data_IF_631334815107
#
_entry.id   IF_631334815107
#
_cell.length_a   1.000
_cell.length_b   1.000
_cell.length_c   1.000
_cell.angle_alpha   90.00
_cell.angle_beta   90.00
_cell.angle_gamma   90.00
#
_symmetry.space_group_name_H-M   'P 1'
#
loop_
_entity.id
_entity.type
_entity.pdbx_description
1 polymer ?
#
# COMPACT_ATOMS: atom_id res chain seq x y z
N UNK A 1 -50.61 -13.93 -24.83
CA UNK A 1 -50.56 -14.37 -23.50
C UNK A 1 -49.92 -15.16 -22.96
N UNK A 2 -49.33 -16.16 -23.70
CA UNK A 2 -48.05 -17.09 -23.32
C UNK A 2 -47.10 -17.43 -23.27
N UNK A 3 -46.39 -16.24 -24.10
CA UNK A 3 -44.89 -15.98 -23.55
C UNK A 3 -44.70 -15.77 -22.61
N UNK A 4 -45.28 -14.62 -21.78
CA UNK A 4 -44.94 -13.68 -20.70
C UNK A 4 -44.63 -14.72 -19.51
N UNK A 5 -45.55 -15.78 -19.45
CA UNK A 5 -45.57 -16.73 -18.66
C UNK A 5 -44.66 -17.17 -18.16
N UNK A 6 -44.04 -17.66 -19.16
CA UNK A 6 -42.25 -18.71 -19.81
C UNK A 6 -41.90 -17.93 -19.16
N UNK A 7 -41.68 -16.70 -19.69
CA UNK A 7 -40.32 -15.65 -19.15
C UNK A 7 -39.94 -15.40 -17.42
N UNK A 8 -41.34 -15.27 -17.00
CA UNK A 8 -41.64 -15.66 -15.37
C UNK A 8 -41.23 -16.37 -14.69
N UNK A 9 -41.03 -17.75 -15.07
CA UNK A 9 -40.98 -18.87 -14.83
C UNK A 9 -39.75 -19.13 -14.28
N UNK A 10 -39.08 -18.65 -15.59
CA UNK A 10 -37.55 -19.20 -16.25
C UNK A 10 -36.51 -17.94 -15.02
N UNK A 11 -37.49 -16.61 -15.08
CA UNK A 11 -36.46 -15.76 -13.83
C UNK A 11 -36.69 -16.25 -12.46
N UNK A 12 -37.94 -16.78 -12.05
CA UNK A 12 -38.30 -17.22 -10.81
C UNK A 12 -37.13 -18.48 -11.07
N UNK A 13 -36.78 -19.30 -11.73
CA UNK A 13 -36.03 -20.62 -11.68
C UNK A 13 -34.51 -20.30 -11.49
N UNK A 14 -34.12 -18.97 -12.41
CA UNK A 14 -32.66 -18.63 -11.88
C UNK A 14 -32.55 -17.60 -10.69
N UNK A 15 -33.76 -17.00 -10.14
CA UNK A 15 -33.60 -16.56 -8.56
C UNK A 15 -33.20 -18.16 -7.73
N UNK A 16 -33.66 -18.75 -8.00
CA UNK A 16 -33.79 -20.27 -7.08
C UNK A 16 -32.40 -20.48 -7.31
N UNK A 17 -31.91 -21.02 -8.45
CA UNK A 17 -30.42 -21.54 -8.57
C UNK A 17 -29.34 -20.55 -8.35
N UNK A 18 -29.69 -19.00 -8.02
CA UNK A 18 -28.93 -18.17 -7.47
C UNK A 18 -28.62 -17.95 -6.38
N UNK A 19 -29.97 -17.88 -5.74
CA UNK A 19 -30.48 -18.67 -4.27
C UNK A 19 -29.46 -19.43 -3.59
N UNK A 20 -29.22 -20.72 -4.35
CA UNK A 20 -28.47 -22.00 -3.90
C UNK A 20 -26.97 -21.24 -3.75
N UNK A 21 -26.54 -21.37 -4.90
CA UNK A 21 -25.31 -21.13 -5.21
C UNK A 21 -24.75 -20.02 -4.34
N UNK A 22 -25.53 -18.92 -3.87
CA UNK A 22 -25.16 -18.43 -2.63
C UNK A 22 -25.15 -19.22 -1.29
N UNK A 23 -26.42 -19.98 -1.42
CA UNK A 23 -26.10 -21.02 0.13
C UNK A 23 -24.96 -22.01 0.11
N UNK A 24 -25.01 -22.51 -1.15
CA UNK A 24 -23.54 -23.20 -1.24
C UNK A 24 -22.28 -22.28 -0.41
N UNK A 25 -22.23 -21.30 -1.16
CA UNK A 25 -20.95 -20.59 -1.19
C UNK A 25 -20.77 -20.28 0.65
N UNK A 26 -21.84 -19.84 1.08
CA UNK A 26 -21.82 -19.67 2.19
C UNK A 26 -21.70 -20.68 3.02
N UNK A 27 -22.23 -22.11 3.60
CA UNK A 27 -21.80 -23.08 3.48
C UNK A 27 -20.38 -23.42 3.26
N UNK A 28 -19.49 -23.18 2.32
CA UNK A 28 -18.64 -23.87 1.90
C UNK A 28 -17.55 -23.11 2.34
N UNK A 29 -17.74 -21.80 2.96
CA UNK A 29 -16.87 -20.69 3.02
C UNK A 29 -17.17 -20.78 4.55
N UNK A 30 -18.02 -21.11 5.83
CA UNK A 30 -17.69 -21.23 6.93
C UNK A 30 -17.18 -22.99 7.42
N UNK A 31 -17.13 -24.00 6.27
CA UNK A 31 -16.63 -24.98 6.57
C UNK A 31 -15.37 -24.92 6.24
N UNK A 32 -14.22 -24.32 5.23
CA UNK A 32 -13.35 -23.51 5.12
C UNK A 32 -12.80 -22.65 6.05
N UNK A 33 -14.11 -21.54 6.64
CA UNK A 33 -12.86 -21.13 7.79
C UNK A 33 -13.09 -21.72 9.29
N UNK A 34 -14.11 -22.45 9.31
CA UNK A 34 -14.13 -23.29 10.83
C UNK A 34 -12.76 -24.46 10.75
N UNK A 35 -12.03 -24.93 9.72
CA UNK A 35 -10.59 -26.01 9.74
C UNK A 35 -9.52 -24.47 10.18
N UNK A 36 -9.10 -24.63 11.64
CA UNK A 36 -8.04 -24.43 12.28
C UNK A 36 -6.74 -23.91 11.73
N UNK A 37 -6.82 -24.79 10.40
CA UNK A 37 -5.07 -25.28 9.87
C UNK A 37 -5.66 -24.08 8.85
N UNK A 38 -4.80 -22.68 8.94
CA UNK A 38 -4.32 -21.87 8.35
C UNK A 38 -3.75 -22.11 7.21
N UNK A 39 -2.07 -22.99 7.00
CA UNK A 39 -1.99 -22.85 5.92
C UNK A 39 -2.32 -24.03 4.91
N UNK A 40 -3.39 -25.14 5.23
CA UNK A 40 -3.68 -25.63 4.44
C UNK A 40 -4.80 -25.27 3.93
N UNK A 41 -5.59 -23.35 4.30
CA UNK A 41 -6.54 -23.03 3.61
C UNK A 41 -6.13 -22.00 2.70
N UNK A 42 -4.68 -21.76 3.27
CA UNK A 42 -3.98 -20.98 2.20
C UNK A 42 -3.08 -21.30 1.18
N UNK A 43 -3.36 -22.97 1.09
CA UNK A 43 -2.87 -23.76 -0.19
C UNK A 43 -4.58 -23.87 -0.94
N UNK A 44 -5.33 -24.20 -0.71
CA UNK A 44 -6.64 -24.40 -1.41
C UNK A 44 -7.13 -23.10 -2.00
N UNK A 45 -6.59 -22.05 -1.25
CA UNK A 45 -6.83 -20.78 -2.02
C UNK A 45 -5.84 -20.40 -2.91
N UNK A 46 -4.44 -20.61 -2.88
CA UNK A 46 -4.02 -20.85 -4.24
C UNK A 46 -4.37 -21.59 -5.23
N UNK A 47 -4.73 -22.63 -5.25
CA UNK A 47 -5.62 -23.91 -5.81
C UNK A 47 -6.62 -23.39 -6.88
N UNK A 48 -7.68 -22.65 -5.85
CA UNK A 48 -8.57 -21.86 -6.60
C UNK A 48 -8.88 -21.16 -6.94
N UNK A 49 -7.79 -19.38 -6.79
CA UNK A 49 -7.27 -18.59 -7.58
C UNK A 49 -6.54 -19.13 -8.68
N UNK A 50 -5.98 -19.92 -8.57
CA UNK A 50 -5.23 -20.75 -9.68
C UNK A 50 -4.09 -19.44 -9.19
N UNK A 51 -2.85 -19.86 -8.68
CA UNK A 51 -1.55 -19.30 -8.73
C UNK A 51 -0.80 -19.63 -10.02
N UNK A 52 -1.35 -18.75 -11.17
CA UNK A 52 -1.20 -18.41 -12.43
C UNK A 52 0.12 -17.59 -11.65
N UNK A 53 1.07 -17.63 -11.57
CA UNK A 53 2.15 -17.08 -12.47
C UNK A 53 2.06 -16.78 -13.73
N UNK A 54 1.72 -15.39 -13.77
CA UNK A 54 1.98 -15.21 -15.25
C UNK A 54 2.84 -15.35 -15.48
N UNK A 55 3.07 -16.37 -16.03
CA UNK A 55 4.21 -16.36 -17.38
C UNK A 55 4.35 -15.56 -17.95
N UNK A 56 4.03 -13.81 -17.80
CA UNK A 56 4.23 -13.89 -19.35
C UNK A 56 5.84 -13.66 -19.76
N UNK A 57 6.17 -13.81 -21.07
CA UNK A 57 7.03 -14.21 -21.59
C UNK A 57 8.19 -13.12 -21.66
N UNK A 58 8.11 -12.74 -20.74
CA UNK A 58 9.18 -11.61 -20.18
C UNK A 58 9.76 -11.80 -18.51
N UNK A 59 10.85 -12.72 -19.06
CA UNK A 59 11.82 -13.48 -17.92
C UNK A 59 12.40 -12.28 -16.99
N UNK A 60 11.67 -10.78 -16.88
CA UNK A 60 12.48 -10.43 -15.97
C UNK A 60 12.63 -11.00 -14.61
N UNK A 61 14.05 -11.60 -14.11
CA UNK A 61 14.65 -12.23 -13.21
C UNK A 61 14.60 -11.19 -12.56
N UNK A 62 13.53 -11.33 -11.24
CA UNK A 62 13.86 -10.45 -9.98
C UNK A 62 15.05 -10.35 -9.64
N UNK A 63 16.32 -11.05 -9.89
CA UNK A 63 17.61 -11.11 -9.35
C UNK A 63 18.44 -9.81 -10.30
N UNK A 64 17.99 -9.59 -11.59
CA UNK A 64 18.31 -8.93 -12.37
C UNK A 64 17.47 -7.52 -12.07
N UNK A 65 16.28 -6.96 -11.83
CA UNK A 65 15.82 -6.04 -11.00
C UNK A 65 16.82 -6.10 -10.44
N UNK A 66 16.62 -6.95 -9.19
CA UNK A 66 17.39 -6.45 -7.67
C UNK A 66 18.82 -5.55 -7.71
N UNK A 67 19.46 -6.54 -8.78
CA UNK A 67 20.82 -6.03 -8.90
C UNK A 67 20.75 -4.19 -9.35
N UNK A 68 19.77 -3.57 -10.19
CA UNK A 68 19.71 -2.54 -10.43
C UNK A 68 19.44 -1.28 -9.37
N UNK A 69 18.78 -2.36 -7.99
CA UNK A 69 18.51 -1.96 -6.81
C UNK A 69 19.71 -1.41 -5.70
N UNK A 70 20.46 -2.77 -5.85
CA UNK A 70 22.26 -2.95 -5.56
C UNK A 70 22.71 -2.29 -5.52
N UNK A 71 22.59 -0.74 -4.48
CA UNK A 71 23.71 0.36 -4.98
C UNK A 71 25.49 0.29 -4.82
N UNK A 72 25.97 0.06 -6.03
CA UNK A 72 27.45 -0.11 -5.65
C UNK A 72 27.78 0.82 -4.44
N UNK A 73 29.06 0.81 -3.51
CA UNK A 73 28.80 2.22 -2.51
C UNK A 73 29.21 3.21 -3.32
N UNK A 74 29.85 3.14 -4.93
CA UNK A 74 29.95 4.24 -5.57
C UNK A 74 28.59 5.04 -5.76
N UNK A 75 27.66 4.96 -5.93
CA UNK A 75 26.62 4.99 -6.26
C UNK A 75 25.85 5.27 -4.86
N UNK A 76 26.00 5.32 -3.97
CA UNK A 76 25.49 6.37 -2.83
C UNK A 76 25.75 7.83 -3.31
N UNK A 77 24.93 8.85 -3.20
CA UNK A 77 24.53 9.88 -3.57
C UNK A 77 25.83 10.35 -2.55
N UNK A 78 26.66 10.53 -3.24
CA UNK A 78 26.99 11.59 -2.55
C UNK A 78 26.46 12.65 -2.64
N UNK A 79 25.91 13.41 -1.86
CA UNK A 79 25.24 15.16 -2.14
C UNK A 79 25.93 15.50 -3.15
N UNK A 80 25.31 15.70 -4.50
CA UNK A 80 25.45 16.08 -5.72
C UNK A 80 26.13 17.53 -5.80
N UNK A 81 27.46 17.64 -4.87
CA UNK A 81 28.56 19.10 -5.37
C UNK A 81 28.58 19.72 -6.48
N UNK A 82 26.92 19.68 -7.05
CA UNK A 82 26.64 21.34 -8.23
C UNK A 82 27.14 22.31 -7.15
N UNK A 83 28.05 22.88 -7.57
CA UNK A 83 28.49 24.20 -7.02
C UNK A 83 27.81 25.28 -6.78
N UNK A 84 27.14 24.98 -5.83
CA UNK A 84 26.01 25.58 -5.36
C UNK A 84 26.79 26.09 -4.08
N UNK A 85 27.51 27.12 -4.01
CA UNK A 85 27.46 27.88 -3.18
C UNK A 85 27.08 28.31 -1.30
N UNK A 86 27.21 27.73 -0.99
CA UNK A 86 26.41 27.52 0.24
C UNK A 86 24.92 27.74 -0.25
N UNK A 87 24.43 26.31 -0.06
CA UNK A 87 22.99 26.04 -0.47
C UNK A 87 21.91 25.84 1.06
N UNK A 88 21.41 27.20 1.14
CA UNK A 88 20.38 27.66 2.02
C UNK A 88 19.38 26.58 2.06
N UNK A 89 19.49 25.73 3.65
CA UNK A 89 18.83 24.44 3.46
C UNK A 89 17.39 24.96 3.49
N UNK A 90 16.69 24.42 2.90
CA UNK A 90 15.27 24.95 3.16
C UNK A 90 14.83 24.78 4.40
N UNK A 91 14.24 25.70 5.17
CA UNK A 91 13.54 26.01 5.91
C UNK A 91 12.02 25.78 5.89
N UNK A 92 11.54 24.60 6.86
CA UNK A 92 9.69 24.74 6.69
C UNK A 92 9.57 25.69 7.23
N UNK A 93 8.72 26.33 7.49
CA UNK A 93 7.67 27.18 8.08
C UNK A 93 6.56 26.10 8.62
N UNK A 94 5.44 26.55 9.53
CA UNK A 94 4.71 25.85 10.38
C UNK A 94 3.65 26.02 9.54
N UNK A 95 3.02 27.12 8.79
CA UNK A 95 2.39 27.09 7.50
C UNK A 95 2.52 26.61 6.47
N UNK A 96 3.52 25.93 6.00
CA UNK A 96 3.63 25.29 5.14
C UNK A 96 3.76 23.62 5.65
N UNK A 97 4.40 23.19 6.56
CA UNK A 97 3.38 21.94 7.07
C UNK A 97 2.34 21.66 7.74
N UNK A 98 1.52 22.79 7.84
CA UNK A 98 -0.05 23.04 8.69
C UNK A 98 -0.51 22.45 6.99
N UNK A 99 -0.41 23.56 6.15
CA UNK A 99 -1.09 23.26 4.52
C UNK A 99 -0.88 21.81 3.92
N UNK A 100 0.50 21.11 4.17
CA UNK A 100 0.74 20.27 3.51
C UNK A 100 -0.05 18.96 4.40
N UNK A 101 -0.19 18.64 5.93
CA UNK A 101 -0.79 17.99 6.96
C UNK A 101 -2.14 18.03 6.39
N UNK A 102 -3.23 19.55 6.04
CA UNK A 102 -4.60 19.33 6.01
C UNK A 102 -4.52 19.39 4.64
N UNK A 103 -3.82 19.06 3.65
CA UNK A 103 -3.64 18.48 1.87
C UNK A 103 -3.92 17.29 1.99
N UNK A 104 -3.36 16.38 2.76
CA UNK A 104 -3.35 14.85 2.74
C UNK A 104 -4.91 14.31 2.58
N UNK A 105 -4.79 13.10 1.99
CA UNK A 105 -5.98 12.25 1.71
C UNK A 105 -6.75 11.41 2.63
N UNK A 106 -7.71 11.56 3.16
CA UNK A 106 -8.50 11.06 4.18
C UNK A 106 -8.64 10.00 3.77
N UNK A 107 -9.05 9.57 2.81
CA UNK A 107 -9.52 8.02 2.06
C UNK A 107 -8.43 6.94 1.78
N UNK A 108 -6.62 7.67 1.55
CA UNK A 108 -5.63 7.07 1.72
C UNK A 108 -5.59 6.53 3.16
N UNK A 109 -4.85 4.72 2.28
CA UNK A 109 -4.55 3.94 3.51
C UNK A 109 -3.59 4.40 4.46
N UNK A 110 -4.27 3.55 6.01
CA UNK A 110 -3.33 3.67 7.04
C UNK A 110 -1.94 3.68 6.69
N UNK A 111 -0.72 4.17 6.68
CA UNK A 111 0.76 3.77 6.76
C UNK A 111 0.76 2.29 7.48
N UNK A 112 1.97 2.19 6.95
CA UNK A 112 2.59 0.84 8.06
C UNK A 112 2.32 1.09 9.91
N UNK A 113 2.23 2.52 10.38
CA UNK A 113 1.87 2.18 11.58
C UNK A 113 1.00 2.43 12.15
N UNK A 114 -0.24 2.38 10.85
CA UNK A 114 -1.82 2.11 11.44
C UNK A 114 -2.34 3.62 11.67
N UNK A 115 -1.96 4.67 11.61
CA UNK A 115 -2.77 6.06 12.13
C UNK A 115 -2.89 6.74 10.40
N UNK A 116 -4.30 6.66 11.05
CA UNK A 116 -5.26 7.55 9.84
C UNK A 116 -4.82 9.20 9.32
N UNK A 117 -4.89 9.21 7.73
CA UNK A 117 -4.61 10.62 7.35
C UNK A 117 -5.55 11.88 8.24
N UNK A 118 -7.16 11.21 8.66
CA UNK A 118 -7.94 11.90 8.70
C UNK A 118 -7.42 12.25 10.49
N UNK A 119 -6.72 11.63 11.46
CA UNK A 119 -6.09 12.48 12.55
C UNK A 119 -4.92 13.46 12.07
N UNK A 120 -4.37 13.05 11.32
CA UNK A 120 -3.36 14.55 10.71
C UNK A 120 -3.74 16.02 9.95
N UNK A 121 -5.13 15.25 9.46
CA UNK A 121 -5.89 16.46 9.12
C UNK A 121 -6.73 17.49 10.58
N UNK A 122 -7.10 16.92 11.31
CA UNK A 122 -8.21 17.45 12.48
C UNK A 122 -6.61 17.55 13.75
N UNK A 123 -5.37 17.30 13.59
CA UNK A 123 -4.71 17.72 14.92
C UNK A 123 -3.39 18.71 14.04
N UNK A 124 -3.65 18.99 12.95
CA UNK A 124 -2.61 19.71 11.94
C UNK A 124 -2.19 20.57 12.64
N UNK A 125 -3.07 21.44 13.55
CA UNK A 125 -2.80 22.70 14.57
C UNK A 125 -1.83 22.63 15.52
N UNK A 126 -2.16 21.46 16.26
CA UNK A 126 -1.40 20.80 17.17
C UNK A 126 -0.15 20.40 16.98
N UNK A 127 0.07 19.60 15.45
CA UNK A 127 1.48 18.83 14.97
C UNK A 127 2.25 19.96 14.01
N UNK A 128 1.70 20.69 13.72
CA UNK A 128 2.55 21.39 12.48
C UNK A 128 3.79 22.02 13.29
N UNK A 129 3.92 22.85 14.66
CA UNK A 129 5.06 23.15 15.58
C UNK A 129 6.11 21.87 15.56
N UNK A 130 5.58 20.62 16.18
CA UNK A 130 6.56 19.26 16.55
C UNK A 130 6.95 19.01 15.02
N UNK A 131 6.14 18.83 13.92
CA UNK A 131 6.73 17.99 12.67
C UNK A 131 8.08 19.13 11.74
N UNK A 132 7.36 20.95 12.08
CA UNK A 132 8.35 21.55 11.53
C UNK A 132 9.71 21.61 12.29
N UNK A 133 9.53 21.12 13.70
CA UNK A 133 11.43 21.35 14.54
C UNK A 133 11.69 20.07 14.05
N UNK A 134 11.19 18.94 13.65
CA UNK A 134 11.96 17.64 13.06
C UNK A 134 12.49 18.07 11.87
N UNK A 135 11.49 18.41 10.88
CA UNK A 135 11.96 18.54 9.29
C UNK A 135 13.29 19.04 9.69
N UNK A 136 13.42 20.26 10.42
CA UNK A 136 14.55 21.81 9.99
C UNK A 136 15.75 21.09 10.64
N UNK A 137 15.41 20.54 11.95
CA UNK A 137 16.60 19.55 12.51
C UNK A 137 16.95 18.77 11.70
N UNK A 138 16.08 17.92 10.97
CA UNK A 138 16.68 16.53 9.83
C UNK A 138 17.35 17.07 8.77
N UNK A 139 16.92 17.80 7.99
CA UNK A 139 17.52 18.79 7.11
C UNK A 139 18.66 19.96 7.03
N UNK A 140 18.68 20.22 8.57
CA UNK A 140 20.00 20.78 8.93
C UNK A 140 21.34 20.01 8.60
N UNK A 141 22.41 20.66 8.35
CA UNK A 141 23.35 20.27 7.65
C UNK A 141 23.78 19.37 8.89
N UNK A 142 23.73 18.18 9.55
CA UNK A 142 23.74 17.25 10.38
C UNK A 142 25.08 16.17 8.99
N UNK A 143 26.25 16.23 9.34
CA UNK A 143 27.00 15.61 8.62
C UNK A 143 26.77 13.82 8.62
N UNK A 144 26.41 13.11 7.82
CA UNK A 144 25.84 11.33 7.64
C UNK A 144 27.55 11.05 8.24
N UNK A 145 27.62 10.78 9.63
CA UNK A 145 28.93 10.62 10.39
C UNK A 145 29.79 9.28 9.27
N UNK A 146 30.69 9.89 8.37
CA UNK A 146 31.85 8.64 7.63
C UNK A 146 31.51 7.13 8.52
N UNK A 147 30.82 6.29 7.65
CA UNK A 147 31.16 4.89 7.94
C UNK A 147 33.10 4.85 8.43
N UNK A 148 33.59 4.26 9.10
CA UNK A 148 34.89 4.38 9.75
C UNK A 148 35.55 3.03 8.40
N UNK A 149 36.63 4.05 7.79
CA UNK A 149 36.92 2.97 7.51
C UNK A 149 38.00 2.12 8.50
N UNK A 150 37.86 0.87 8.34
CA UNK A 150 38.99 -0.09 8.99
C UNK A 150 39.40 -0.86 8.66
#
# INVERSE_FOLDING_TARGET
MYEDENSNEVRKLNGLTNLEIRRLNSMFTQKLLSRENFPSMWKLFKELTGDRQFRSDNQLNVCDLNKSFVRQSSDVMLPLSTGLKNSCVPSFTETDVRRCLQSLNSSRCLGPDGIPNLLFKKCADVLCYPFTTIFNRSFSPNLIPKCGEG
#
